data_IF_070240056819
#
_entry.id   IF_070240056819
#
_cell.length_a   1.000
_cell.length_b   1.000
_cell.length_c   1.000
_cell.angle_alpha   90.00
_cell.angle_beta   90.00
_cell.angle_gamma   90.00
#
_symmetry.space_group_name_H-M   'P 1'
#
loop_
_entity.id
_entity.type
_entity.pdbx_description
1 polymer ?
#
# COMPACT_ATOMS: atom_id res chain seq x y z
N UNK A 1 -23.50 -2.59 -30.84
CA UNK A 1 -23.64 -1.86 -29.23
C UNK A 1 -23.14 -2.57 -28.21
N UNK A 2 -22.05 -1.91 -27.71
CA UNK A 2 -21.60 -2.53 -26.46
C UNK A 2 -22.34 -2.60 -25.40
N UNK A 3 -23.09 -3.85 -24.91
CA UNK A 3 -23.75 -3.60 -23.65
C UNK A 3 -22.66 -3.36 -22.27
N UNK A 4 -23.01 -2.35 -22.04
CA UNK A 4 -22.39 -2.03 -20.46
C UNK A 4 -22.64 -3.00 -19.57
N UNK A 5 -22.55 -3.66 -18.86
CA UNK A 5 -22.70 -4.92 -18.30
C UNK A 5 -22.58 -3.95 -16.53
N UNK A 6 -23.70 -3.03 -15.80
CA UNK A 6 -23.79 -2.64 -14.93
C UNK A 6 -23.64 -4.05 -13.58
N UNK A 7 -23.79 -4.95 -13.81
CA UNK A 7 -23.70 -5.87 -12.74
C UNK A 7 -22.07 -6.13 -12.34
N UNK A 8 -21.19 -5.75 -13.06
CA UNK A 8 -19.77 -6.05 -13.00
C UNK A 8 -19.12 -4.79 -12.05
N UNK A 9 -19.58 -3.70 -11.56
CA UNK A 9 -19.46 -2.61 -11.25
C UNK A 9 -19.87 -2.39 -9.52
N UNK A 10 -20.95 -3.49 -8.92
CA UNK A 10 -21.28 -3.69 -7.54
C UNK A 10 -20.55 -4.62 -6.94
N UNK A 11 -19.97 -5.34 -7.81
CA UNK A 11 -18.94 -6.43 -7.39
C UNK A 11 -17.53 -6.09 -6.84
N UNK A 12 -17.08 -4.68 -7.51
CA UNK A 12 -15.73 -4.12 -7.42
C UNK A 12 -15.95 -3.36 -6.33
N UNK A 13 -17.58 -2.65 -5.75
CA UNK A 13 -17.47 -2.16 -4.95
C UNK A 13 -17.65 -2.55 -3.20
N UNK A 14 -17.94 -3.90 -3.40
CA UNK A 14 -17.60 -4.62 -2.02
C UNK A 14 -16.40 -4.64 -1.47
N UNK A 15 -15.41 -4.86 -2.27
CA UNK A 15 -14.13 -5.07 -2.28
C UNK A 15 -13.21 -3.46 -1.85
N UNK A 16 -13.93 -2.56 -2.03
CA UNK A 16 -13.40 -1.02 -2.25
C UNK A 16 -14.41 -0.56 -1.13
N UNK A 17 -13.99 -0.44 -0.32
CA UNK A 17 -15.07 0.42 0.90
C UNK A 17 -15.26 1.99 0.98
N UNK A 18 -16.46 2.25 0.84
CA UNK A 18 -16.61 3.40 0.99
C UNK A 18 -16.44 4.61 0.36
N UNK A 19 -14.95 4.41 -0.55
CA UNK A 19 -14.43 5.42 -1.29
C UNK A 19 -13.28 4.69 -1.95
N UNK A 20 -13.73 3.92 -2.86
CA UNK A 20 -12.84 2.80 -3.99
C UNK A 20 -11.45 2.41 -3.17
N UNK A 21 -11.58 2.94 -1.91
CA UNK A 21 -9.97 2.21 -1.24
C UNK A 21 -10.07 0.36 -1.00
N UNK A 22 -9.51 -0.72 -1.16
CA UNK A 22 -9.31 -1.48 -0.54
C UNK A 22 -9.43 -1.66 0.69
N UNK A 23 -10.28 -1.82 1.55
CA UNK A 23 -10.28 -2.10 2.94
C UNK A 23 -9.53 -3.16 3.66
N UNK A 24 -8.79 -3.72 2.99
CA UNK A 24 -7.14 -4.50 3.30
C UNK A 24 -6.26 -4.75 1.87
N UNK A 25 -4.82 -5.07 2.38
CA UNK A 25 -4.04 -4.52 1.08
C UNK A 25 -2.56 -5.19 1.34
N UNK A 26 -1.73 -4.23 0.96
CA UNK A 26 -0.29 -4.24 1.13
C UNK A 26 0.23 -3.18 1.36
N UNK A 27 1.18 -2.63 2.27
CA UNK A 27 1.63 -1.60 2.05
C UNK A 27 3.45 -1.84 2.31
N UNK A 28 4.22 -0.87 1.81
CA UNK A 28 5.33 -1.08 1.59
C UNK A 28 5.96 0.13 2.80
N UNK A 29 6.53 -0.50 3.30
CA UNK A 29 6.78 0.02 4.95
C UNK A 29 8.20 0.50 5.54
N UNK A 30 8.88 1.44 5.34
CA UNK A 30 10.06 1.63 5.67
C UNK A 30 10.97 1.18 7.00
N UNK A 31 11.65 0.33 7.06
CA UNK A 31 12.43 -0.66 7.87
C UNK A 31 13.06 0.71 8.75
N UNK A 32 12.89 1.54 9.70
CA UNK A 32 13.91 2.58 10.28
C UNK A 32 14.51 1.55 10.84
N UNK A 33 15.75 1.84 11.39
CA UNK A 33 16.90 1.14 11.86
C UNK A 33 16.66 1.38 13.40
N UNK A 34 17.53 -0.14 14.10
CA UNK A 34 16.73 -0.40 15.14
C UNK A 34 17.02 0.75 16.55
N UNK A 35 18.01 1.68 16.32
CA UNK A 35 18.38 2.90 16.78
C UNK A 35 17.46 4.07 16.63
N UNK A 36 16.86 4.54 15.60
CA UNK A 36 15.88 5.12 15.45
C UNK A 36 14.58 4.99 15.75
N UNK A 37 13.94 3.43 15.79
CA UNK A 37 13.12 2.94 16.15
C UNK A 37 12.44 3.49 17.76
N UNK A 38 13.71 3.67 18.75
CA UNK A 38 13.10 4.26 20.22
C UNK A 38 13.21 5.81 19.80
N UNK A 39 12.97 6.37 18.80
CA UNK A 39 12.65 7.94 18.83
C UNK A 39 11.46 7.98 17.54
N UNK A 40 11.04 6.73 16.95
CA UNK A 40 10.19 6.94 15.57
C UNK A 40 9.00 5.44 16.02
N UNK A 41 8.03 5.99 16.85
CA UNK A 41 7.27 4.66 17.13
C UNK A 41 5.88 4.64 16.24
N UNK A 42 6.04 5.47 15.24
CA UNK A 42 4.93 5.49 14.01
C UNK A 42 5.97 4.86 13.05
N UNK A 43 4.97 3.49 12.62
CA UNK A 43 5.54 2.74 11.32
C UNK A 43 5.17 4.25 9.90
N UNK A 44 6.14 4.16 9.12
CA UNK A 44 5.77 5.28 7.76
C UNK A 44 5.76 4.12 6.76
N UNK A 45 4.65 4.44 6.16
CA UNK A 45 4.60 3.65 4.47
C UNK A 45 4.63 4.20 3.32
N UNK A 46 5.15 4.07 2.33
CA UNK A 46 5.48 4.53 0.86
C UNK A 46 3.96 5.29 0.04
N UNK A 47 3.89 6.80 -0.08
CA UNK A 47 2.90 6.87 -0.75
C UNK A 47 3.57 7.47 -2.45
N UNK A 48 3.24 6.56 -3.03
CA UNK A 48 3.86 6.14 -4.49
C UNK A 48 3.74 7.40 -5.36
N UNK A 49 2.44 7.99 -5.31
CA UNK A 49 2.21 9.79 -6.19
C UNK A 49 3.09 10.60 -5.69
N UNK A 50 3.63 10.71 -4.25
CA UNK A 50 4.36 12.17 -4.28
C UNK A 50 5.74 11.45 -3.51
N UNK A 51 6.25 10.18 -3.37
CA UNK A 51 7.50 9.29 -3.08
C UNK A 51 7.53 9.56 -1.48
N UNK A 52 6.41 9.60 -1.16
CA UNK A 52 6.95 10.15 0.59
C UNK A 52 6.25 9.14 1.72
N UNK A 53 7.14 9.21 2.98
CA UNK A 53 6.64 8.42 4.00
C UNK A 53 5.76 8.83 4.54
N UNK A 54 4.89 8.48 4.90
CA UNK A 54 3.80 8.87 5.51
C UNK A 54 2.87 7.78 6.76
N UNK A 55 1.69 7.93 7.47
CA UNK A 55 1.23 7.17 7.72
C UNK A 55 -0.11 6.36 6.63
N UNK A 56 -0.31 4.66 7.59
CA UNK A 56 -1.02 4.16 6.90
C UNK A 56 -2.03 4.77 5.87
N UNK A 57 -2.42 5.56 6.72
CA UNK A 57 -3.85 6.18 5.85
C UNK A 57 -3.88 7.12 4.59
N UNK A 58 -2.45 7.81 4.34
CA UNK A 58 -2.27 8.25 3.19
C UNK A 58 -1.08 7.59 2.27
N UNK A 59 -1.13 6.27 2.79
CA UNK A 59 -0.38 5.16 2.03
C UNK A 59 -0.71 4.65 0.75
N UNK A 60 -0.15 4.15 -0.07
CA UNK A 60 -0.72 3.70 -1.19
C UNK A 60 -0.74 2.05 -0.98
N UNK A 61 -1.70 1.62 -1.14
CA UNK A 61 -2.45 0.09 -0.67
C UNK A 61 -2.46 -0.37 -1.84
N UNK A 62 -2.21 -1.35 -1.60
CA UNK A 62 -1.64 -2.13 -3.06
C UNK A 62 -2.84 -3.82 -2.69
N UNK A 63 -3.61 -3.90 -4.09
CA UNK A 63 -4.43 -5.07 -3.36
C UNK A 63 -4.01 -6.65 -3.17
N UNK A 64 -2.41 -6.63 -3.90
CA UNK A 64 -1.62 -7.77 -4.55
C UNK A 64 -0.53 -7.47 -3.69
N UNK A 65 0.10 -8.27 -2.87
CA UNK A 65 1.66 -8.43 -2.66
C UNK A 65 2.71 -8.17 -3.74
N UNK A 66 2.82 -8.55 -4.43
CA UNK A 66 3.38 -8.83 -5.72
C UNK A 66 3.57 -7.08 -6.52
N UNK A 67 2.39 -7.05 -6.49
CA UNK A 67 2.66 -5.14 -6.80
C UNK A 67 3.35 -4.17 -5.71
N UNK A 68 3.14 -4.75 -4.71
CA UNK A 68 3.46 -3.98 -4.07
C UNK A 68 5.95 -3.97 -3.73
N UNK A 69 5.76 -4.94 -3.90
CA UNK A 69 6.92 -5.85 -4.27
C UNK A 69 7.87 -5.55 -5.51
N UNK A 70 7.30 -5.18 -6.49
CA UNK A 70 7.48 -4.66 -7.93
C UNK A 70 7.97 -3.13 -8.01
N UNK A 71 6.39 -2.26 -7.08
CA UNK A 71 6.89 -0.81 -7.28
C UNK A 71 8.45 -0.86 -6.37
N UNK A 72 8.02 -1.38 -5.12
CA UNK A 72 9.57 -1.54 -3.88
C UNK A 72 10.71 -1.20 -4.72
N UNK A 73 10.90 -2.31 -5.55
CA UNK A 73 12.24 -2.56 -6.87
C UNK A 73 12.09 -1.59 -8.22
N UNK A 74 11.43 -1.20 -8.11
CA UNK A 74 10.94 0.34 -9.52
C UNK A 74 11.60 1.74 -8.78
N UNK A 75 11.77 1.92 -7.21
CA UNK A 75 11.82 3.08 -6.58
C UNK A 75 13.38 2.68 -6.28
N UNK A 76 14.06 1.91 -6.57
CA UNK A 76 15.52 1.62 -5.99
C UNK A 76 15.18 1.02 -4.59
N UNK A 77 14.19 0.32 -4.23
CA UNK A 77 14.37 0.21 -2.61
C UNK A 77 14.62 -1.06 -2.32
N UNK A 78 15.30 -1.54 -1.59
CA UNK A 78 16.01 -2.96 -1.56
C UNK A 78 15.28 -3.79 -0.65
N UNK A 79 14.14 -4.23 -0.33
CA UNK A 79 13.61 -5.13 0.13
C UNK A 79 14.12 -5.80 1.53
N UNK A 80 15.61 -6.18 1.20
CA UNK A 80 16.18 -6.78 1.79
C UNK A 80 16.83 -5.81 2.67
N UNK A 81 16.73 -4.87 2.64
CA UNK A 81 17.40 -3.81 3.56
C UNK A 81 16.55 -2.48 4.09
N UNK A 82 15.85 -2.02 3.39
CA UNK A 82 15.46 -0.49 3.21
C UNK A 82 14.25 -0.85 3.61
N UNK A 83 13.43 -1.77 3.16
CA UNK A 83 12.05 -1.87 3.17
C UNK A 83 11.09 -3.22 3.71
N UNK A 84 9.99 -3.29 3.89
CA UNK A 84 9.41 -4.35 4.48
C UNK A 84 7.75 -4.41 3.48
N UNK A 85 7.01 -5.49 3.04
CA UNK A 85 6.12 -5.45 2.15
C UNK A 85 5.27 -5.93 3.58
N UNK A 86 3.91 -5.37 4.02
CA UNK A 86 3.17 -5.59 5.71
C UNK A 86 1.53 -5.72 4.73
N UNK A 87 1.20 -6.41 5.64
CA UNK A 87 -0.31 -6.15 5.16
C UNK A 87 -1.33 -5.57 5.82
N UNK A 88 -1.98 -4.57 5.17
CA UNK A 88 -2.83 -3.79 6.17
C UNK A 88 -4.07 -4.22 6.13
N UNK A 89 -5.31 -3.93 6.71
CA UNK A 89 -6.57 -4.25 7.34
C UNK A 89 -7.22 -3.17 7.99
N UNK A 90 -8.21 -2.67 7.45
CA UNK A 90 -8.90 -1.32 8.17
C UNK A 90 -10.24 -2.11 9.50
#
# INVERSE_FOLDING_TARGET
MYEFDEESWDEQQAETGHLGRPTAGWLIEWKLPAVDQRFTLIPRFLQIGTGQWCSAEYATLFPQRATAEAYANEFGIPLAGAVRIVQHRL
#
